data_IF_152655224197
#
_entry.id   IF_152655224197
#
_cell.length_a   1.000
_cell.length_b   1.000
_cell.length_c   1.000
_cell.angle_alpha   90.00
_cell.angle_beta   90.00
_cell.angle_gamma   90.00
#
_symmetry.space_group_name_H-M   'P 1'
#
loop_
_entity.id
_entity.type
_entity.pdbx_description
1 polymer ?
#
# COMPACT_ATOMS: atom_id res chain seq x y z
N UNK A 1 -16.32 -1.16 -17.58
CA UNK A 1 -17.38 -1.77 -16.89
C UNK A 1 -16.93 -2.53 -15.60
N UNK A 2 -16.33 -3.63 -16.03
CA UNK A 2 -15.09 -4.13 -14.86
C UNK A 2 -15.01 -3.16 -13.30
N UNK A 3 -14.00 -1.94 -13.69
CA UNK A 3 -13.61 -1.41 -12.95
C UNK A 3 -14.79 -0.67 -11.94
N UNK A 4 -16.20 -0.49 -12.71
CA UNK A 4 -17.03 0.83 -12.51
C UNK A 4 -17.79 -0.26 -11.25
N UNK A 5 -17.75 -1.50 -12.00
CA UNK A 5 -18.68 -2.71 -10.46
C UNK A 5 -17.52 -3.63 -9.50
N UNK A 6 -16.61 -3.01 -9.86
CA UNK A 6 -15.33 -3.24 -8.62
C UNK A 6 -15.48 -2.61 -7.50
N UNK A 7 -15.91 -0.72 -7.90
CA UNK A 7 -15.94 0.24 -6.86
C UNK A 7 -17.32 0.02 -6.40
N UNK A 8 -18.31 -0.45 -6.98
CA UNK A 8 -19.86 -0.60 -6.26
C UNK A 8 -19.65 -1.80 -5.28
N UNK A 9 -18.80 -2.83 -5.63
CA UNK A 9 -18.75 -3.73 -5.08
C UNK A 9 -18.49 -3.94 -3.65
N UNK A 10 -18.96 -4.55 -2.52
CA UNK A 10 -18.67 -4.61 -0.97
C UNK A 10 -17.41 -4.36 -0.79
N UNK A 11 -16.35 -5.83 -1.46
CA UNK A 11 -15.24 -5.52 -1.65
C UNK A 11 -14.41 -4.83 -1.51
N UNK A 12 -14.58 -3.82 -2.55
CA UNK A 12 -14.01 -2.79 -2.73
C UNK A 12 -14.37 -1.53 -1.97
N UNK A 13 -15.50 -1.56 -1.37
CA UNK A 13 -15.48 -0.09 -0.43
C UNK A 13 -15.41 -0.74 0.97
N UNK A 14 -14.95 -1.84 1.19
CA UNK A 14 -14.49 -2.69 2.35
C UNK A 14 -12.81 -1.85 2.23
N UNK A 15 -12.13 -2.25 1.18
CA UNK A 15 -10.50 -2.17 1.47
C UNK A 15 -10.21 -0.51 1.21
N UNK A 16 -11.44 0.60 0.23
CA UNK A 16 -11.18 1.50 0.85
C UNK A 16 -11.45 2.19 2.39
N UNK A 17 -12.25 1.34 2.87
CA UNK A 17 -12.82 2.00 4.42
C UNK A 17 -11.41 1.33 5.04
N UNK A 18 -11.31 0.08 5.29
CA UNK A 18 -9.80 0.29 5.77
C UNK A 18 -8.76 0.64 5.54
N UNK A 19 -8.66 1.53 4.55
CA UNK A 19 -7.49 2.51 4.37
C UNK A 19 -7.49 3.88 4.55
N UNK A 20 -8.75 4.46 4.39
CA UNK A 20 -9.19 5.66 4.46
C UNK A 20 -9.89 6.01 5.53
N UNK A 21 -10.31 5.23 6.40
CA UNK A 21 -10.96 5.17 7.38
C UNK A 21 -10.73 4.59 8.40
N UNK A 22 -9.56 4.66 9.73
CA UNK A 22 -9.14 3.81 9.90
C UNK A 22 -9.95 3.32 11.05
N UNK A 23 -10.89 4.26 11.90
CA UNK A 23 -11.40 3.79 13.49
C UNK A 23 -12.80 3.68 12.67
N UNK A 24 -12.90 3.17 11.57
CA UNK A 24 -14.82 3.12 11.35
C UNK A 24 -15.06 1.26 11.49
N UNK A 25 -15.78 0.79 11.75
CA UNK A 25 -16.48 -0.23 12.05
C UNK A 25 -17.20 -1.19 11.64
N UNK A 26 -17.55 -2.88 11.42
CA UNK A 26 -18.06 -3.43 10.48
C UNK A 26 -19.66 -2.84 10.68
N UNK A 27 -20.24 -2.23 11.38
CA UNK A 27 -21.16 -1.61 11.90
C UNK A 27 -21.62 -0.18 10.92
N UNK A 28 -20.85 0.58 10.95
CA UNK A 28 -20.73 1.84 10.06
C UNK A 28 -20.74 1.16 8.59
N UNK A 29 -20.17 0.51 8.44
CA UNK A 29 -19.70 -0.48 7.07
C UNK A 29 -21.23 -0.73 6.39
N UNK A 30 -21.57 -1.27 7.57
CA UNK A 30 -23.12 -2.56 7.12
C UNK A 30 -24.40 -1.15 7.18
N UNK A 31 -24.17 0.21 8.17
CA UNK A 31 -25.31 1.21 7.67
C UNK A 31 -25.03 1.74 6.60
N UNK A 32 -23.97 2.17 5.86
CA UNK A 32 -23.70 2.71 4.74
C UNK A 32 -24.27 1.85 3.71
N UNK A 33 -23.96 0.58 3.58
CA UNK A 33 -24.45 0.05 2.57
C UNK A 33 -25.82 -1.10 2.90
N UNK A 34 -26.52 -1.12 3.51
CA UNK A 34 -28.13 -1.70 4.05
C UNK A 34 -27.92 -3.53 3.88
N UNK A 35 -26.21 -3.42 3.93
CA UNK A 35 -26.42 -5.17 4.00
C UNK A 35 -26.71 -5.91 5.22
N UNK A 36 -27.03 -6.76 5.23
CA UNK A 36 -27.11 -7.73 6.65
C UNK A 36 -25.74 -8.31 7.37
N UNK A 37 -25.22 -8.93 8.11
CA UNK A 37 -24.21 -9.03 8.58
C UNK A 37 -23.74 -10.21 7.55
N UNK A 38 -24.83 -11.94 7.78
CA UNK A 38 -24.39 -12.49 6.93
C UNK A 38 -24.64 -12.48 5.44
N UNK A 39 -25.09 -11.59 4.88
CA UNK A 39 -24.87 -10.96 3.62
C UNK A 39 -23.41 -10.24 2.99
N UNK A 40 -22.70 -9.62 4.08
CA UNK A 40 -21.53 -9.21 3.90
C UNK A 40 -20.54 -10.31 3.99
N UNK A 41 -20.53 -11.40 4.62
CA UNK A 41 -19.49 -12.35 4.77
C UNK A 41 -19.84 -12.91 3.61
N UNK A 42 -21.14 -13.17 2.86
CA UNK A 42 -21.23 -14.39 2.12
C UNK A 42 -20.40 -13.07 0.40
N UNK A 43 -20.64 -12.15 0.59
CA UNK A 43 -19.99 -11.39 -0.30
C UNK A 43 -18.50 -11.07 -0.10
N UNK A 44 -18.18 -10.91 0.42
CA UNK A 44 -16.63 -11.01 1.41
C UNK A 44 -15.83 -12.21 1.25
N UNK A 45 -16.30 -13.28 0.81
CA UNK A 45 -15.89 -14.62 1.10
C UNK A 45 -14.67 -14.70 0.60
N UNK A 46 -14.84 -14.41 -1.28
CA UNK A 46 -13.55 -14.44 -2.12
C UNK A 46 -12.63 -13.57 -1.74
N UNK A 47 -12.82 -12.52 -1.04
CA UNK A 47 -12.15 -11.21 -0.82
C UNK A 47 -10.90 -12.14 0.41
N UNK A 48 -11.84 -12.51 1.92
CA UNK A 48 -11.00 -13.33 2.63
C UNK A 48 -10.07 -14.32 2.34
N UNK A 49 -10.58 -15.18 1.25
CA UNK A 49 -9.66 -16.37 1.15
C UNK A 49 -8.31 -15.93 0.03
N UNK A 50 -8.26 -14.65 -0.72
CA UNK A 50 -7.34 -13.85 -0.91
C UNK A 50 -6.32 -13.58 -0.15
N UNK A 51 -7.03 -12.87 0.96
CA UNK A 51 -6.48 -12.32 1.80
C UNK A 51 -5.26 -13.14 2.75
N UNK A 52 -6.47 -14.71 3.25
CA UNK A 52 -5.72 -15.48 4.07
C UNK A 52 -4.40 -16.21 2.93
N UNK A 53 -4.63 -16.24 1.72
CA UNK A 53 -3.30 -16.73 0.92
C UNK A 53 -2.04 -15.79 1.00
N UNK A 54 -2.17 -14.49 1.41
CA UNK A 54 -1.40 -13.73 1.16
C UNK A 54 -1.30 -14.02 2.87
N UNK A 55 -1.48 -14.13 3.94
CA UNK A 55 -1.55 -14.30 5.59
C UNK A 55 -1.61 -13.17 5.92
N UNK A 56 -2.68 -12.26 5.59
CA UNK A 56 -3.60 -11.76 6.27
C UNK A 56 -4.95 -11.50 6.30
N UNK A 57 -5.43 -10.94 7.36
CA UNK A 57 -6.75 -10.88 7.90
C UNK A 57 -7.51 -9.60 7.82
N UNK A 58 -8.86 -9.24 8.12
CA UNK A 58 -9.94 -8.44 8.49
C UNK A 58 -10.20 -8.41 9.86
N UNK A 59 -9.60 -7.49 10.37
CA UNK A 59 -10.15 -6.82 11.76
C UNK A 59 -11.55 -6.26 11.75
N UNK A 60 -12.69 -6.30 12.34
CA UNK A 60 -13.71 -5.58 12.15
C UNK A 60 -14.43 -4.37 12.79
N UNK A 61 -13.42 -4.41 13.98
CA UNK A 61 -13.25 -3.08 15.28
C UNK A 61 -12.21 -2.79 15.33
N UNK A 62 -11.65 -1.81 15.17
CA UNK A 62 -12.02 -0.84 13.82
C UNK A 62 -11.40 -1.61 13.04
N UNK A 63 -12.15 -1.44 11.78
CA UNK A 63 -11.76 -2.03 10.12
C UNK A 63 -10.70 -1.83 10.07
N UNK A 64 -9.75 -2.89 9.78
CA UNK A 64 -8.79 -2.52 9.33
C UNK A 64 -8.35 -4.44 8.64
N UNK A 65 -6.73 -4.44 7.89
CA UNK A 65 -5.98 -5.19 7.77
C UNK A 65 -4.82 -5.45 8.80
N UNK A 66 -4.83 -7.04 8.91
CA UNK A 66 -4.00 -7.44 9.87
C UNK A 66 -2.88 -8.62 9.53
N UNK A 67 -1.81 -8.16 9.51
CA UNK A 67 -0.82 -9.01 8.71
C UNK A 67 0.63 -8.01 8.62
N UNK A 68 1.51 -8.68 7.70
CA UNK A 68 2.81 -7.99 7.94
C UNK A 68 2.26 -6.50 7.20
N UNK A 69 2.70 -5.46 7.40
CA UNK A 69 3.04 -4.29 6.56
C UNK A 69 3.21 -4.24 5.12
N UNK A 70 4.42 -4.91 4.57
CA UNK A 70 4.75 -5.15 3.23
C UNK A 70 3.43 -5.78 2.27
N UNK A 71 3.03 -6.53 3.12
CA UNK A 71 1.99 -7.73 2.39
C UNK A 71 0.77 -6.45 2.23
N UNK A 72 0.10 -5.84 3.74
CA UNK A 72 -0.85 -5.05 3.44
C UNK A 72 -0.25 -3.90 2.87
N UNK A 73 0.36 -3.28 2.29
CA UNK A 73 0.57 -2.15 1.32
C UNK A 73 0.41 -2.66 -0.15
N UNK A 74 1.29 -4.18 -0.12
CA UNK A 74 0.95 -4.45 -1.87
C UNK A 74 -0.07 -4.79 -2.21
N UNK A 75 -1.27 -5.41 -1.14
CA UNK A 75 -3.16 -6.26 -1.15
C UNK A 75 -3.39 -4.77 -1.47
N UNK A 76 -3.15 -3.77 -0.91
CA UNK A 76 -4.12 -2.08 -1.18
C UNK A 76 -3.81 -1.95 -2.85
N UNK A 77 -2.38 -1.63 -2.74
CA UNK A 77 -1.62 -1.50 -4.13
C UNK A 77 -2.36 -2.53 -5.53
N UNK A 78 -2.06 -3.40 -5.40
CA UNK A 78 -2.84 -4.16 -6.58
C UNK A 78 -4.45 -4.28 -6.39
N UNK A 79 -4.60 -4.03 -5.21
CA UNK A 79 -6.77 -4.21 -5.51
C UNK A 79 -7.47 -3.35 -5.56
N UNK A 80 -6.52 -1.79 -4.89
CA UNK A 80 -7.27 -0.84 -5.37
C UNK A 80 -6.40 0.26 -6.27
N UNK A 81 -5.62 -0.26 -7.66
CA UNK A 81 -5.16 0.37 -8.21
C UNK A 81 -6.39 0.28 -9.63
N UNK A 82 -7.01 -1.39 -9.11
CA UNK A 82 -8.11 -1.27 -10.24
C UNK A 82 -9.58 -0.07 -10.16
N UNK A 83 -9.29 0.53 -8.93
CA UNK A 83 -9.99 1.10 -8.89
C UNK A 83 -9.74 2.98 -9.17
N UNK A 84 -8.48 2.84 -8.63
CA UNK A 84 -8.16 4.38 -9.70
C UNK A 84 -8.27 4.96 -11.00
N UNK A 85 -9.40 5.79 -11.35
CA UNK A 85 -9.79 6.26 -12.56
C UNK A 85 -8.78 7.84 -12.82
N UNK A 86 -8.23 7.94 -13.32
CA UNK A 86 -7.73 9.54 -13.59
C UNK A 86 -8.85 10.53 -13.31
N UNK A 87 -8.96 10.80 -12.49
CA UNK A 87 -9.74 11.65 -11.63
C UNK A 87 -10.10 11.14 -10.24
N UNK A 88 -10.29 10.11 -10.01
CA UNK A 88 -11.13 9.56 -8.79
C UNK A 88 -10.32 10.50 -7.21
N UNK A 89 -11.41 10.77 -6.75
CA UNK A 89 -10.82 11.58 -5.12
C UNK A 89 -10.48 10.44 -4.07
N UNK A 90 -10.38 9.38 -4.24
CA UNK A 90 -9.80 8.34 -3.27
C UNK A 90 -8.57 8.84 -2.48
N UNK A 91 -8.22 9.22 -3.20
CA UNK A 91 -6.56 9.88 -2.37
C UNK A 91 -6.14 11.34 -2.85
N UNK A 92 -7.00 12.46 -2.97
CA UNK A 92 -6.98 13.73 -3.30
C UNK A 92 -6.32 14.38 -2.06
N UNK A 93 -6.65 14.21 -1.07
CA UNK A 93 -6.41 14.51 0.39
C UNK A 93 -4.97 14.73 1.13
N UNK A 94 -4.14 13.67 0.11
CA UNK A 94 -2.85 13.51 0.37
C UNK A 94 -1.77 13.26 -0.47
N UNK A 95 -2.79 13.49 -1.37
CA UNK A 95 -2.28 13.77 -2.93
C UNK A 95 -0.65 15.35 -3.29
N UNK A 96 -0.84 16.29 -2.38
CA UNK A 96 -0.05 17.21 -2.16
C UNK A 96 1.17 16.26 -1.81
N UNK A 97 1.15 15.88 -0.89
CA UNK A 97 1.98 14.96 0.19
C UNK A 97 3.09 14.54 -0.89
N UNK A 98 2.13 12.97 -1.47
CA UNK A 98 2.77 11.94 -2.43
C UNK A 98 3.61 13.07 -3.46
N UNK A 99 3.45 13.76 -4.11
CA UNK A 99 3.96 15.19 -4.74
C UNK A 99 5.08 15.31 -4.55
N UNK A 100 5.29 15.53 -3.45
CA UNK A 100 6.23 16.41 -2.99
C UNK A 100 7.29 15.00 -2.61
N UNK A 101 6.81 13.73 -1.87
CA UNK A 101 7.55 12.79 -1.39
C UNK A 101 8.55 12.59 -3.11
N UNK A 102 7.49 12.06 -4.39
CA UNK A 102 7.90 11.52 -5.29
C UNK A 102 9.48 12.83 -5.84
N UNK A 103 8.73 14.16 -6.02
CA UNK A 103 9.82 15.22 -6.24
C UNK A 103 11.32 14.59 -6.23
N UNK A 104 11.25 14.99 -4.50
CA UNK A 104 12.64 14.26 -3.41
C UNK A 104 13.38 12.98 -3.48
N UNK A 105 12.63 11.97 -4.62
CA UNK A 105 12.91 11.05 -4.71
C UNK A 105 13.62 10.80 -6.40
N UNK A 106 12.82 11.85 -7.03
CA UNK A 106 13.54 11.77 -8.29
C UNK A 106 14.58 12.90 -8.22
N UNK A 107 14.72 13.82 -7.65
CA UNK A 107 15.90 14.62 -7.30
C UNK A 107 17.20 14.35 -6.63
N UNK A 108 16.53 12.62 -5.80
CA UNK A 108 17.97 12.05 -5.35
C UNK A 108 18.31 11.04 -6.62
N UNK A 109 17.38 10.89 -7.61
CA UNK A 109 17.61 9.58 -8.65
C UNK A 109 17.21 8.47 -8.08
N UNK A 110 16.17 8.60 -7.20
CA UNK A 110 15.36 6.60 -6.93
C UNK A 110 14.38 6.27 -7.77
N UNK A 111 13.57 7.61 -8.54
CA UNK A 111 13.09 6.85 -9.34
C UNK A 111 13.40 6.38 -11.20
N UNK A 112 12.58 5.32 -11.18
CA UNK A 112 13.16 4.47 -12.47
C UNK A 112 12.66 5.31 -13.84
N UNK A 113 13.05 5.49 -14.76
CA UNK A 113 12.49 6.12 -16.13
C UNK A 113 11.80 6.03 -16.65
N UNK A 114 11.80 4.47 -16.80
CA UNK A 114 10.41 3.70 -17.40
C UNK A 114 9.30 3.24 -16.29
N UNK A 115 9.15 3.65 -15.45
CA UNK A 115 8.03 3.71 -14.13
C UNK A 115 7.05 4.53 -14.20
N UNK A 116 5.86 3.80 -14.10
CA UNK A 116 5.00 4.81 -14.03
C UNK A 116 4.59 6.16 -13.10
N UNK A 117 4.76 7.18 -13.33
CA UNK A 117 4.45 8.49 -11.89
C UNK A 117 3.43 8.01 -11.23
N UNK A 118 2.00 7.65 -12.07
CA UNK A 118 0.69 7.54 -11.46
C UNK A 118 0.98 6.44 -10.41
N UNK A 119 1.57 5.24 -10.68
CA UNK A 119 1.73 4.17 -9.92
C UNK A 119 2.56 4.53 -8.80
N UNK A 120 3.33 5.41 -8.86
CA UNK A 120 4.42 5.74 -8.00
C UNK A 120 3.80 6.87 -6.89
N UNK A 121 2.85 7.50 -7.48
CA UNK A 121 1.89 8.48 -6.54
C UNK A 121 1.17 7.63 -5.69
N UNK A 122 0.21 6.99 -6.45
CA UNK A 122 -0.35 6.03 -5.76
C UNK A 122 -0.24 4.97 -4.75
N UNK A 123 0.67 4.61 -5.07
CA UNK A 123 1.96 3.91 -4.12
C UNK A 123 2.66 4.63 -2.96
N UNK A 124 2.92 6.27 -2.91
CA UNK A 124 2.97 7.20 -1.83
C UNK A 124 1.86 7.04 -1.07
N UNK A 125 1.12 7.59 -1.74
CA UNK A 125 -0.98 7.92 -0.69
C UNK A 125 -0.62 6.87 -0.35
N UNK A 126 -0.71 5.21 -0.59
CA UNK A 126 -1.02 4.55 0.42
C UNK A 126 -0.12 4.53 1.53
N UNK A 127 1.16 4.76 1.01
CA UNK A 127 2.20 4.73 2.08
C UNK A 127 2.20 5.78 3.44
N UNK A 128 1.30 7.02 2.83
CA UNK A 128 1.24 8.15 3.75
C UNK A 128 0.11 7.71 4.96
N UNK A 129 -1.22 7.09 4.04
CA UNK A 129 -2.31 6.86 4.39
C UNK A 129 -2.16 5.68 5.63
N UNK A 130 -1.15 4.73 5.14
CA UNK A 130 -0.47 3.96 6.42
C UNK A 130 0.10 4.30 7.44
N UNK A 131 0.99 5.26 7.41
CA UNK A 131 1.80 6.14 8.41
C UNK A 131 0.53 7.16 8.87
N UNK A 132 -0.05 7.68 8.72
CA UNK A 132 -0.96 8.51 9.61
C UNK A 132 -1.83 7.84 10.26
N UNK A 133 -1.95 6.47 10.30
CA UNK A 133 -2.81 5.59 11.24
C UNK A 133 -1.92 4.36 11.52
N UNK A 134 -0.51 5.78 11.86
CA UNK A 134 0.96 4.81 13.14
C UNK A 134 1.46 3.42 12.22
N UNK A 135 1.01 2.85 11.26
CA UNK A 135 1.77 1.56 10.29
C UNK A 135 3.06 2.10 9.31
N UNK A 136 4.36 1.74 10.42
CA UNK A 136 5.56 1.85 9.60
C UNK A 136 5.56 0.74 8.95
N UNK A 137 6.96 0.59 7.69
CA UNK A 137 7.53 -0.45 7.39
C UNK A 137 8.70 -0.63 7.85
N UNK A 138 9.29 -0.13 8.74
CA UNK A 138 10.35 0.23 9.54
C UNK A 138 10.65 -1.18 10.00
N UNK A 139 11.95 -1.99 10.14
CA UNK A 139 12.09 -3.15 11.09
C UNK A 139 11.24 -4.39 10.24
N UNK A 140 10.54 -4.09 9.54
CA UNK A 140 9.44 -5.08 8.88
C UNK A 140 10.52 -6.01 7.39
N UNK A 141 11.66 -5.66 7.05
CA UNK A 141 12.35 -5.29 5.45
C UNK A 141 13.64 -5.15 5.94
N UNK A 142 14.54 -5.82 5.14
CA UNK A 142 16.38 -6.19 5.91
C UNK A 142 16.38 -5.32 4.26
N UNK A 143 16.84 -3.96 4.34
CA UNK A 143 17.02 -3.38 3.48
C UNK A 143 18.80 -3.01 2.84
N UNK A 144 19.92 -3.65 3.88
CA UNK A 144 21.10 -4.13 3.46
C UNK A 144 21.51 -5.15 2.24
N UNK A 145 20.65 -5.64 2.02
CA UNK A 145 20.99 -6.98 1.00
C UNK A 145 20.49 -5.92 -0.44
N UNK A 146 19.85 -4.59 -0.27
CA UNK A 146 20.23 -3.91 -1.61
C UNK A 146 20.92 -3.54 -2.41
N UNK A 147 21.69 -4.36 -3.33
CA UNK A 147 23.02 -4.03 -4.29
C UNK A 147 22.60 -3.70 -5.99
N UNK A 148 22.98 -2.31 -5.95
CA UNK A 148 23.39 -1.33 -5.57
C UNK A 148 22.43 -0.60 -4.49
N UNK A 149 23.15 -0.30 -3.44
CA UNK A 149 22.00 0.78 -2.55
C UNK A 149 21.66 1.87 -3.15
N UNK A 150 20.49 2.48 -3.54
CA UNK A 150 20.02 3.79 -3.85
C UNK A 150 20.69 4.91 -3.21
N UNK A 151 20.87 5.85 -3.73
CA UNK A 151 21.19 7.05 -2.96
C UNK A 151 20.09 8.06 -2.57
N UNK A 152 20.04 7.68 -1.00
CA UNK A 152 18.94 8.67 0.02
C UNK A 152 18.77 9.85 -0.49
N UNK A 153 17.89 10.93 -0.79
CA UNK A 153 17.69 12.06 -0.50
C UNK A 153 18.80 12.68 0.98
N UNK A 154 19.34 13.83 1.16
CA UNK A 154 20.35 14.11 2.25
C UNK A 154 19.44 14.33 3.14
N UNK A 155 18.57 15.26 2.56
CA UNK A 155 17.39 16.17 3.77
C UNK A 155 15.85 15.06 3.42
N UNK A 156 15.81 14.60 4.77
CA UNK A 156 14.41 14.08 5.05
C UNK A 156 13.16 14.92 4.44
N UNK A 157 12.36 14.30 3.29
CA UNK A 157 11.14 14.84 2.68
C UNK A 157 10.39 15.35 3.40
N UNK A 158 9.68 16.52 3.44
CA UNK A 158 8.85 17.19 4.18
C UNK A 158 7.17 16.09 4.58
N UNK A 159 6.79 15.17 3.97
CA UNK A 159 6.03 14.30 4.41
C UNK A 159 6.71 13.42 5.56
N UNK A 160 7.60 13.20 5.01
CA UNK A 160 8.60 12.13 6.39
C UNK A 160 8.99 13.11 7.69
N UNK A 161 8.90 13.94 7.48
CA UNK A 161 9.48 14.98 8.51
C UNK A 161 9.86 14.54 9.99
N UNK A 162 8.40 14.22 10.45
CA UNK A 162 8.34 13.65 11.70
C UNK A 162 8.28 12.57 12.23
N UNK A 163 8.88 11.65 11.30
CA UNK A 163 8.93 10.40 11.76
C UNK A 163 10.91 10.46 11.66
N UNK A 164 11.46 9.79 12.59
CA UNK A 164 12.65 8.88 12.69
C UNK A 164 13.62 8.37 11.49
N UNK A 165 14.78 9.16 11.56
CA UNK A 165 15.40 9.31 10.40
C UNK A 165 15.00 7.69 9.42
N UNK A 166 15.25 6.67 10.43
CA UNK A 166 15.78 5.34 10.26
C UNK A 166 14.17 4.47 9.62
N UNK A 167 12.90 4.95 10.63
CA UNK A 167 11.85 5.05 9.68
C UNK A 167 11.50 5.81 8.38
N UNK A 168 12.07 6.93 7.96
CA UNK A 168 11.94 7.70 6.80
C UNK A 168 12.91 7.36 6.00
N UNK A 169 13.63 6.99 6.14
CA UNK A 169 14.91 5.91 4.84
C UNK A 169 14.14 4.91 4.38
N UNK A 170 13.89 3.75 5.75
CA UNK A 170 12.52 2.31 4.76
C UNK A 170 11.68 2.68 4.24
N UNK A 171 10.98 3.93 4.68
CA UNK A 171 9.79 4.47 3.61
C UNK A 171 9.95 4.07 2.47
N UNK A 172 11.10 5.08 2.19
CA UNK A 172 12.04 5.65 0.96
C UNK A 172 12.18 5.02 0.21
N UNK A 173 12.60 3.70 0.80
CA UNK A 173 13.62 2.59 0.40
C UNK A 173 12.58 1.30 -0.37
N UNK A 174 11.33 1.15 0.63
CA UNK A 174 10.27 0.57 0.17
C UNK A 174 9.46 1.43 -0.89
N UNK A 175 9.01 2.15 -1.17
CA UNK A 175 8.56 3.04 -2.23
C UNK A 175 9.81 2.81 -3.55
N UNK A 176 10.91 2.93 -3.39
CA UNK A 176 11.95 2.45 -4.21
C UNK A 176 12.37 1.35 -4.56
N UNK A 177 11.83 0.04 -3.76
CA UNK A 177 11.46 -1.37 -4.35
C UNK A 177 10.10 -1.64 -5.00
N UNK A 178 9.27 -0.91 -4.41
CA UNK A 178 8.17 -0.63 -4.98
C UNK A 178 7.99 -0.87 -6.47
N UNK A 179 9.19 -0.12 -7.42
CA UNK A 179 9.38 0.18 -8.98
C UNK A 179 9.52 -1.00 -9.64
N UNK A 180 10.37 -1.68 -8.76
CA UNK A 180 10.71 -3.45 -9.64
C UNK A 180 9.59 -3.81 -9.55
N UNK A 181 9.32 -4.99 -10.42
CA UNK A 181 8.07 -6.09 -10.19
C UNK A 181 8.28 -7.07 -9.41
N UNK A 182 7.17 -6.94 -8.48
CA UNK A 182 7.30 -7.54 -7.11
C UNK A 182 6.80 -8.59 -7.56
N UNK A 183 7.16 -9.91 -7.27
CA UNK A 183 6.36 -11.31 -7.94
C UNK A 183 5.22 -11.63 -6.72
N UNK A 184 4.11 -12.13 -7.24
CA UNK A 184 3.34 -12.93 -6.86
C UNK A 184 3.85 -13.52 -5.68
N UNK A 185 3.27 -12.81 -4.06
CA UNK A 185 3.31 -13.91 -3.24
C UNK A 185 3.45 -15.02 -3.05
N UNK A 186 4.54 -15.96 -2.55
CA UNK A 186 4.19 -17.36 -2.61
C UNK A 186 4.36 -17.79 -1.26
N UNK A 187 5.20 -16.66 -0.71
CA UNK A 187 5.68 -17.50 1.18
C UNK A 187 6.70 -16.27 1.66
N UNK A 188 6.70 -15.88 2.79
CA UNK A 188 7.20 -15.45 3.82
C UNK A 188 8.89 -14.96 3.15
N UNK A 189 9.63 -16.03 2.89
CA UNK A 189 11.33 -16.31 2.57
C UNK A 189 11.22 -15.39 1.11
N UNK A 190 10.63 -15.43 0.47
CA UNK A 190 10.40 -14.34 -0.70
C UNK A 190 10.57 -12.75 -0.53
N UNK A 191 10.09 -12.54 0.16
CA UNK A 191 10.16 -10.91 0.87
C UNK A 191 11.13 -10.62 1.56
N UNK A 192 12.58 -11.11 1.19
CA UNK A 192 13.81 -10.96 1.28
C UNK A 192 13.92 -10.01 0.16
N UNK A 193 14.55 -8.27 0.48
CA UNK A 193 15.38 -7.53 -0.29
C UNK A 193 16.03 -8.08 -1.12
N UNK A 194 16.59 -9.02 -0.73
CA UNK A 194 17.98 -9.86 -1.78
C UNK A 194 17.16 -10.66 -2.80
N UNK A 195 16.26 -11.04 -2.96
CA UNK A 195 15.50 -11.95 -3.31
C UNK A 195 14.55 -10.74 -4.43
N UNK A 196 14.32 -9.99 -4.37
CA UNK A 196 13.91 -9.12 -4.91
C UNK A 196 14.96 -8.20 -6.04
N UNK A 197 15.99 -8.41 -5.72
CA UNK A 197 16.89 -7.96 -6.91
C UNK A 197 17.50 -8.83 -7.55
N UNK A 198 17.88 -9.88 -7.29
CA UNK A 198 17.83 -11.27 -7.80
C UNK A 198 17.49 -11.77 -8.88
N UNK A 199 15.99 -11.33 -9.25
CA UNK A 199 15.37 -11.17 -10.14
C UNK A 199 15.27 -10.25 -11.61
N UNK A 200 16.68 -9.59 -11.71
CA UNK A 200 16.66 -8.61 -12.89
C UNK A 200 17.72 -9.17 -13.40
N UNK A 201 19.02 -9.88 -13.11
CA UNK A 201 20.07 -10.41 -13.19
C UNK A 201 19.97 -11.83 -14.34
N UNK A 202 18.99 -11.97 -14.65
CA UNK A 202 18.48 -13.42 -15.50
C UNK A 202 18.04 -12.88 -16.77
#
# INVERSE_FOLDING_TARGET
YRIFLYRRSLPGKLLVKTLMAPTSTLSDLLTETGFSRAAFFRRISALRLYLRRAEVSINLTPLSLIGSEPRIRQIYRQLLWQLVDIGNPLFTDILPESRQLIKALQAAGMVQRDFSVAQLLFSANINLHRLKANHSIAGTLNFSALKPQPSLPKKIPAPLANLPRATAEAEMLYLYLGQWRIPRFHTEQQFDAATLVGYHAA
#
